data_IF_996202185669
#
_entry.id   IF_996202185669
#
_cell.length_a   1.000
_cell.length_b   1.000
_cell.length_c   1.000
_cell.angle_alpha   90.00
_cell.angle_beta   90.00
_cell.angle_gamma   90.00
#
_symmetry.space_group_name_H-M   'P 1'
#
loop_
_entity.id
_entity.type
_entity.pdbx_description
1 polymer ?
#
# COMPACT_ATOMS: atom_id res chain seq x y z
N UNK A 1 -18.99 1.12 -11.54
CA UNK A 1 -18.76 2.02 -10.75
C UNK A 1 -19.09 3.90 -10.94
N UNK A 2 -20.57 3.87 -9.48
CA UNK A 2 -20.60 5.05 -10.08
C UNK A 2 -20.17 6.23 -9.49
N UNK A 3 -19.86 7.70 -9.71
CA UNK A 3 -19.10 8.58 -9.00
C UNK A 3 -19.03 8.34 -7.07
N UNK A 4 -19.75 8.06 -6.65
CA UNK A 4 -19.44 8.02 -5.30
C UNK A 4 -18.45 7.15 -4.73
N UNK A 5 -18.32 5.96 -5.55
CA UNK A 5 -17.58 4.72 -5.43
C UNK A 5 -15.97 5.71 -5.81
N UNK A 6 -16.09 6.16 -6.97
CA UNK A 6 -14.41 6.79 -7.05
C UNK A 6 -14.30 7.76 -6.78
N UNK A 7 -15.32 8.25 -5.85
CA UNK A 7 -14.29 9.49 -4.97
C UNK A 7 -13.77 8.98 -4.02
N UNK A 8 -14.73 7.96 -3.12
CA UNK A 8 -14.63 7.03 -2.15
C UNK A 8 -13.00 6.09 -1.98
N UNK A 9 -12.56 5.46 -3.29
CA UNK A 9 -11.61 5.03 -3.51
C UNK A 9 -10.76 5.98 -4.04
N UNK A 10 -10.59 7.05 -4.01
CA UNK A 10 -9.59 8.36 -4.03
C UNK A 10 -9.56 8.70 -3.39
N UNK A 11 -10.43 8.71 -2.34
CA UNK A 11 -9.79 8.85 -0.92
C UNK A 11 -9.03 8.20 0.03
N UNK A 12 -9.09 6.97 -0.56
CA UNK A 12 -8.52 5.89 0.50
C UNK A 12 -7.54 5.99 -0.17
N UNK A 13 -7.22 5.60 -1.39
CA UNK A 13 -5.50 5.47 -2.22
C UNK A 13 -5.13 7.23 -1.47
N UNK A 14 -5.25 8.00 -1.30
CA UNK A 14 -4.62 9.11 -1.06
C UNK A 14 -4.53 9.02 0.30
N UNK A 15 -5.04 8.65 1.07
CA UNK A 15 -5.03 8.29 2.50
C UNK A 15 -3.52 6.97 3.24
N UNK A 16 -3.20 6.34 2.22
CA UNK A 16 -2.61 4.97 1.82
C UNK A 16 -3.43 3.77 2.68
N UNK A 17 -4.98 3.97 2.51
CA UNK A 17 -5.78 2.77 2.74
C UNK A 17 -6.01 1.72 2.00
N UNK A 18 -6.13 0.40 2.38
CA UNK A 18 -6.30 -0.35 1.28
C UNK A 18 -8.54 -0.09 1.13
N UNK A 19 -8.83 -0.45 -0.15
CA UNK A 19 -10.08 -1.16 -0.47
C UNK A 19 -9.86 -2.30 -1.68
N UNK A 20 -10.97 -2.43 -1.55
CA UNK A 20 -11.58 -3.21 -2.76
C UNK A 20 -12.92 -3.34 -3.04
N UNK A 21 -12.77 -3.00 -4.51
CA UNK A 21 -14.23 -2.84 -5.35
C UNK A 21 -15.10 -4.05 -5.19
N UNK A 22 -16.16 -4.36 -4.41
CA UNK A 22 -16.68 -5.96 -4.81
C UNK A 22 -17.93 -5.59 -5.92
N UNK A 23 -18.05 -6.18 -6.99
CA UNK A 23 -19.15 -6.20 -8.30
C UNK A 23 -19.51 -7.52 -8.32
N UNK A 24 -21.18 -7.51 -7.83
CA UNK A 24 -22.31 -8.90 -7.89
C UNK A 24 -22.12 -8.81 -9.66
N UNK A 25 -21.56 -9.58 -10.50
CA UNK A 25 -21.70 -9.50 -11.59
C UNK A 25 -22.88 -10.08 -12.03
N UNK A 26 -23.70 -11.05 -11.68
CA UNK A 26 -25.53 -10.96 -11.79
C UNK A 26 -25.88 -9.86 -12.33
N UNK A 27 -25.91 -8.91 -11.13
CA UNK A 27 -26.95 -7.81 -11.19
C UNK A 27 -26.32 -6.41 -11.37
N UNK A 28 -24.58 -6.52 -11.22
CA UNK A 28 -23.72 -5.04 -11.84
C UNK A 28 -24.03 -4.18 -10.43
N UNK A 29 -24.67 -4.75 -9.04
CA UNK A 29 -24.57 -3.80 -8.00
C UNK A 29 -22.77 -3.86 -7.41
N UNK A 30 -22.12 -2.70 -7.10
CA UNK A 30 -21.13 -2.94 -6.61
C UNK A 30 -20.99 -2.05 -4.74
N UNK A 31 -20.25 -2.86 -4.30
CA UNK A 31 -19.47 -2.25 -2.44
C UNK A 31 -18.45 -1.57 -2.63
N UNK A 32 -18.34 -1.25 -2.00
CA UNK A 32 -16.36 -1.06 -1.43
C UNK A 32 -16.37 -1.71 -0.20
N UNK A 33 -15.07 -2.24 0.06
CA UNK A 33 -14.89 -3.55 1.31
C UNK A 33 -13.93 -2.84 1.88
N UNK A 34 -13.38 -2.11 2.71
CA UNK A 34 -12.01 -1.38 3.53
C UNK A 34 -11.68 -2.62 4.12
N UNK A 35 -10.15 -2.43 4.21
CA UNK A 35 -9.47 -3.33 4.60
C UNK A 35 -9.82 -3.32 6.15
N UNK A 36 -10.17 -4.28 7.13
CA UNK A 36 -10.47 -4.61 8.42
C UNK A 36 -12.01 -4.53 8.87
N UNK A 37 -13.09 -4.16 7.77
CA UNK A 37 -14.30 -4.65 7.59
C UNK A 37 -14.64 -5.82 7.32
N UNK A 38 -15.40 -5.98 8.24
CA UNK A 38 -16.03 -7.51 8.39
C UNK A 38 -17.29 -8.13 7.61
N UNK A 39 -16.72 -9.06 6.59
CA UNK A 39 -17.33 -9.64 5.76
C UNK A 39 -17.58 -11.05 5.76
N UNK A 40 -18.76 -11.24 6.54
CA UNK A 40 -19.40 -13.31 6.66
C UNK A 40 -19.01 -13.82 5.16
N UNK A 41 -19.38 -15.34 5.51
CA UNK A 41 -18.83 -15.95 4.87
C UNK A 41 -17.77 -16.49 3.98
N UNK A 42 -17.88 -17.23 2.28
CA UNK A 42 -17.22 -17.26 1.93
C UNK A 42 -16.17 -16.17 0.82
N UNK A 43 -17.25 -15.09 0.75
CA UNK A 43 -16.94 -13.82 -0.10
C UNK A 43 -16.43 -13.00 1.01
N UNK A 44 -16.41 -13.02 2.37
CA UNK A 44 -15.32 -12.54 3.44
C UNK A 44 -13.91 -13.18 3.14
N UNK A 45 -13.90 -14.66 3.02
CA UNK A 45 -12.75 -15.36 2.40
C UNK A 45 -11.96 -14.98 1.45
N UNK A 46 -12.42 -14.69 0.89
CA UNK A 46 -12.08 -14.39 -0.87
C UNK A 46 -11.49 -12.97 -0.56
N UNK A 47 -12.53 -11.66 0.00
CA UNK A 47 -12.06 -10.58 0.12
C UNK A 47 -10.78 -10.49 1.12
N UNK A 48 -10.49 -11.45 2.18
CA UNK A 48 -9.51 -11.12 2.90
C UNK A 48 -8.06 -11.80 2.24
N UNK A 49 -8.43 -12.72 1.11
CA UNK A 49 -7.13 -13.80 0.45
C UNK A 49 -7.09 -12.11 -0.59
N UNK A 50 -7.52 -11.68 -1.52
CA UNK A 50 -7.46 -10.61 -2.10
C UNK A 50 -6.75 -9.65 -1.27
N UNK A 51 -6.95 -8.70 -0.50
CA UNK A 51 -5.95 -7.92 0.43
C UNK A 51 -4.93 -8.71 0.82
N UNK A 52 -4.87 -9.78 1.32
CA UNK A 52 -2.97 -10.15 1.82
C UNK A 52 -2.65 -10.35 0.03
N UNK A 53 -2.77 -10.77 -0.87
CA UNK A 53 -2.44 -11.06 -2.46
C UNK A 53 -2.38 -9.84 -2.92
N UNK A 54 -3.10 -8.32 -2.93
CA UNK A 54 -3.22 -7.73 -3.71
C UNK A 54 -4.12 -7.91 -5.22
N UNK A 55 -3.96 -9.13 -5.57
CA UNK A 55 -5.03 -9.61 -6.72
C UNK A 55 -6.29 -9.52 -7.14
N UNK A 56 -6.78 -8.66 -8.05
CA UNK A 56 -7.94 -8.09 -8.67
C UNK A 56 -8.61 -10.05 -9.26
N UNK A 57 -9.87 -10.20 -9.45
CA UNK A 57 -10.31 -11.47 -9.81
C UNK A 57 -11.87 -11.88 -9.55
N UNK A 58 -12.06 -12.64 -10.18
CA UNK A 58 -13.76 -12.80 -10.20
C UNK A 58 -13.37 -14.49 -8.90
N UNK A 59 -14.82 -14.39 -8.31
CA UNK A 59 -14.84 -15.31 -7.34
C UNK A 59 -16.39 -16.13 -7.11
N UNK A 60 -16.53 -17.18 -6.74
CA UNK A 60 -17.68 -17.94 -6.33
C UNK A 60 -18.07 -17.87 -5.39
N UNK A 61 -18.85 -16.68 -4.66
CA UNK A 61 -19.70 -17.30 -3.22
C UNK A 61 -21.23 -16.89 -2.95
N UNK A 62 -21.57 -17.87 -2.18
CA UNK A 62 -23.53 -17.96 -1.72
C UNK A 62 -23.35 -18.01 -3.44
N UNK A 63 -23.37 -18.91 -4.06
CA UNK A 63 -24.54 -19.20 -5.54
C UNK A 63 -23.73 -17.93 -6.18
N UNK A 64 -22.93 -16.98 -6.27
CA UNK A 64 -22.59 -15.91 -7.14
C UNK A 64 -21.63 -15.62 -7.24
N UNK A 65 -21.20 -14.79 -8.62
CA UNK A 65 -20.15 -14.54 -9.23
C UNK A 65 -19.99 -13.39 -8.88
N UNK A 66 -18.78 -12.99 -8.11
CA UNK A 66 -17.97 -11.32 -7.64
C UNK A 66 -17.14 -11.39 -8.53
N UNK A 67 -16.66 -9.74 -8.59
CA UNK A 67 -15.36 -9.52 -9.23
C UNK A 67 -14.69 -8.65 -8.23
N UNK A 68 -13.74 -9.18 -7.71
CA UNK A 68 -13.09 -8.17 -6.65
C UNK A 68 -12.11 -6.97 -7.42
N UNK A 69 -12.39 -6.38 -7.11
CA UNK A 69 -10.87 -5.14 -7.74
C UNK A 69 -10.36 -4.36 -7.26
N UNK A 70 -9.15 -5.11 -6.43
CA UNK A 70 -8.00 -4.34 -5.37
C UNK A 70 -7.34 -3.18 -5.19
N UNK A 71 -7.55 -2.48 -4.68
CA UNK A 71 -6.49 -1.39 -4.62
C UNK A 71 -5.81 -1.03 -3.37
N UNK A 72 -4.66 -1.39 -3.39
CA UNK A 72 -3.88 -0.86 -2.27
C UNK A 72 -2.67 0.17 -2.43
N UNK A 73 -2.51 0.34 -1.35
CA UNK A 73 -1.41 1.22 -1.33
C UNK A 73 0.09 0.48 -2.07
N UNK A 74 0.66 1.10 -2.87
CA UNK A 74 1.81 0.74 -3.17
C UNK A 74 3.09 0.71 -2.20
N UNK A 75 3.16 -0.60 -1.87
CA UNK A 75 4.36 -0.31 -1.13
C UNK A 75 5.56 0.63 -0.75
N UNK A 76 5.99 0.26 0.26
CA UNK A 76 7.16 1.63 0.09
C UNK A 76 7.96 1.11 0.96
N UNK A 77 9.40 1.65 0.98
CA UNK A 77 10.39 0.93 1.54
C UNK A 77 11.14 1.79 2.39
N UNK A 78 10.98 2.16 3.71
CA UNK A 78 11.67 3.32 4.76
C UNK A 78 13.18 2.33 5.44
N UNK A 79 14.17 3.25 5.36
CA UNK A 79 15.67 2.54 5.43
C UNK A 79 15.90 3.03 6.62
N UNK A 80 16.54 2.54 7.72
CA UNK A 80 16.80 3.49 8.79
C UNK A 80 18.09 3.12 8.77
N UNK A 81 19.41 4.49 8.35
CA UNK A 81 20.36 4.12 8.74
C UNK A 81 21.10 4.65 6.91
N UNK A 82 22.25 5.38 7.23
CA UNK A 82 22.64 5.91 5.53
C UNK A 82 23.68 5.32 5.50
N UNK A 83 23.87 3.76 5.26
CA UNK A 83 25.35 3.43 5.79
C UNK A 83 25.37 2.87 4.36
N UNK A 84 26.74 1.91 4.42
CA UNK A 84 27.24 0.67 2.92
C UNK A 84 25.73 0.61 2.62
N UNK A 85 25.24 -0.42 3.02
CA UNK A 85 24.47 -1.56 3.21
C UNK A 85 22.90 -0.79 2.59
N UNK A 86 23.10 0.60 2.91
CA UNK A 86 21.84 1.05 2.30
C UNK A 86 22.28 1.86 0.53
N UNK A 87 23.22 2.19 0.45
CA UNK A 87 24.07 2.95 -0.79
C UNK A 87 24.03 1.84 -1.78
N UNK A 88 23.84 0.40 -1.32
CA UNK A 88 23.50 -0.73 -2.74
C UNK A 88 22.11 -1.30 -2.53
N UNK A 89 21.39 -1.37 -1.46
CA UNK A 89 19.83 -1.36 -1.63
C UNK A 89 19.21 -0.44 -2.28
N UNK A 90 19.25 0.65 -2.01
CA UNK A 90 18.59 1.98 -2.89
C UNK A 90 18.69 1.86 -4.18
N UNK A 91 19.32 2.13 -4.82
CA UNK A 91 19.23 1.30 -6.34
C UNK A 91 18.47 -0.08 -7.05
N UNK A 92 19.06 -1.34 -6.21
CA UNK A 92 17.56 -2.44 -6.28
C UNK A 92 16.42 -2.31 -5.63
N UNK A 93 16.28 -1.60 -4.73
CA UNK A 93 14.66 -1.29 -4.09
C UNK A 93 13.96 -0.61 -5.48
N UNK A 94 14.83 0.87 -6.07
CA UNK A 94 14.79 1.86 -7.00
C UNK A 94 13.91 1.00 -8.21
N UNK A 95 15.10 -0.06 -8.73
CA UNK A 95 14.51 -1.04 -9.56
C UNK A 95 13.70 -1.98 -9.73
N UNK A 96 13.47 -1.90 -8.63
CA UNK A 96 12.22 -3.66 -8.38
C UNK A 96 10.69 -2.03 -7.91
N UNK A 97 10.77 -0.78 -7.89
CA UNK A 97 9.64 -0.27 -8.34
C UNK A 97 9.02 0.11 -6.54
N UNK A 98 9.95 -0.08 -5.96
CA UNK A 98 9.61 0.54 -4.20
C UNK A 98 9.97 1.88 -3.93
N UNK A 99 9.24 2.83 -4.20
CA UNK A 99 9.58 4.15 -3.23
C UNK A 99 10.45 4.23 -2.45
N UNK A 100 11.68 4.74 -2.37
CA UNK A 100 12.95 4.76 -1.30
C UNK A 100 12.88 5.54 -0.31
N UNK A 101 12.93 5.36 0.88
CA UNK A 101 13.20 6.74 1.57
C UNK A 101 14.02 6.27 3.06
N UNK A 102 14.96 7.39 3.02
CA UNK A 102 16.42 7.03 4.09
C UNK A 102 16.25 7.65 5.24
N UNK A 103 16.03 7.68 6.43
CA UNK A 103 16.23 8.33 7.88
C UNK A 103 17.53 8.31 8.69
N UNK A 104 18.24 8.98 8.48
CA UNK A 104 19.83 8.80 9.31
C UNK A 104 20.03 10.30 9.61
N UNK A 105 20.15 10.25 11.20
CA UNK A 105 19.82 11.55 11.90
C UNK A 105 21.66 12.37 11.76
N UNK A 106 22.33 11.16 11.42
CA UNK A 106 24.08 11.97 10.73
C UNK A 106 24.23 12.39 9.78
N UNK A 107 24.14 13.78 9.27
CA UNK A 107 24.41 14.39 7.77
C UNK A 107 25.15 13.98 7.34
N UNK A 108 26.12 13.65 7.83
CA UNK A 108 27.31 12.78 6.70
C UNK A 108 26.99 11.88 6.16
N UNK A 109 26.10 11.26 6.84
CA UNK A 109 25.93 9.78 6.12
C UNK A 109 24.64 9.93 4.89
N UNK A 110 23.85 10.92 5.33
CA UNK A 110 21.94 10.73 4.41
C UNK A 110 22.30 12.01 3.35
N UNK A 111 23.42 11.82 2.55
CA UNK A 111 23.85 13.04 1.11
C UNK A 111 23.20 12.61 0.65
N UNK A 112 22.76 13.61 -0.39
CA UNK A 112 22.46 13.54 -2.10
C UNK A 112 23.24 12.55 -3.03
N UNK A 113 24.77 13.18 -2.72
CA UNK A 113 25.64 12.44 -3.27
C UNK A 113 26.07 11.07 -2.91
N UNK A 114 25.62 10.55 -1.98
CA UNK A 114 25.34 9.11 -1.46
C UNK A 114 24.28 8.44 -2.02
N UNK A 115 23.46 8.90 -2.01
CA UNK A 115 21.43 8.34 -2.07
C UNK A 115 21.25 9.50 -3.36
N UNK A 116 21.60 9.65 -4.62
CA UNK A 116 20.66 10.19 -5.46
C UNK A 116 19.27 9.81 -5.53
N UNK A 117 18.14 10.95 -5.80
CA UNK A 117 17.03 10.81 -6.21
C UNK A 117 16.39 9.96 -4.91
N UNK A 118 16.33 9.68 -3.86
CA UNK A 118 16.11 9.17 -2.54
C UNK A 118 15.71 10.40 -1.80
N UNK A 119 14.71 9.98 -0.88
CA UNK A 119 14.17 11.13 -0.11
C UNK A 119 14.83 10.81 1.18
N UNK A 120 15.63 11.82 1.53
CA UNK A 120 16.55 11.64 2.99
C UNK A 120 15.85 12.54 3.82
N UNK A 121 15.42 11.88 5.31
CA UNK A 121 15.52 12.54 6.46
C UNK A 121 16.87 12.30 7.15
N UNK A 122 17.51 13.80 7.74
CA UNK A 122 18.56 13.81 8.42
C UNK A 122 17.80 13.92 9.63
N UNK A 123 17.03 13.36 10.05
CA UNK A 123 16.70 13.48 11.53
C UNK A 123 16.50 12.08 12.11
N UNK A 124 16.03 12.28 13.66
CA UNK A 124 15.98 10.63 14.45
C UNK A 124 14.96 9.73 14.04
N UNK A 125 15.02 9.00 13.55
CA UNK A 125 14.09 7.71 13.13
C UNK A 125 12.53 8.08 14.20
N UNK A 126 12.92 8.24 15.46
CA UNK A 126 11.45 8.79 16.03
C UNK A 126 10.63 9.41 16.01
N UNK A 127 11.42 10.70 15.66
CA UNK A 127 10.48 12.38 15.01
C UNK A 127 10.21 11.87 13.65
N UNK A 128 10.54 11.31 12.75
CA UNK A 128 10.25 10.94 11.18
C UNK A 128 8.82 9.79 11.40
N UNK A 129 8.92 9.08 12.22
CA UNK A 129 7.87 7.69 12.50
C UNK A 129 6.54 8.51 12.97
N UNK A 130 6.85 9.31 14.30
CA UNK A 130 5.31 10.27 14.54
C UNK A 130 4.89 11.08 13.42
N UNK A 131 5.72 11.87 12.73
CA UNK A 131 5.06 12.12 11.40
C UNK A 131 4.30 11.78 10.22
N UNK A 132 5.21 10.43 9.76
CA UNK A 132 5.07 9.55 8.72
C UNK A 132 5.14 7.78 9.76
N UNK A 133 4.10 7.83 10.64
CA UNK A 133 3.51 5.80 10.47
C UNK A 133 4.34 5.10 9.67
N UNK A 134 4.39 3.90 10.51
CA UNK A 134 4.23 2.82 9.40
C UNK A 134 3.25 2.32 9.25
N UNK A 135 2.57 1.59 8.04
CA UNK A 135 1.63 1.04 7.47
C UNK A 135 1.97 -0.25 7.00
N UNK A 136 0.87 -1.41 6.73
CA UNK A 136 0.91 -2.84 6.14
C UNK A 136 1.56 -2.62 4.96
N UNK A 137 1.58 -1.50 4.55
CA UNK A 137 2.26 -1.63 3.10
C UNK A 137 3.68 -0.57 3.10
N UNK A 138 4.48 -0.45 3.84
CA UNK A 138 5.35 -0.13 4.42
C UNK A 138 7.14 -0.95 4.96
#
# INVERSE_FOLDING_TARGET
>A
MDPYALKTLNAERRARRAAILVTDLGDGRDRIVREGDQVAGDLGAAIAKAFRSGSSGSVEAEGRTFFLNAYLPQPRLLVIGAVHISQALAPMAKIAGFPVEIVDPRTAFATAGRFPDVALHAEWPEDVLKRQPLDSYT
#
